data_IF_712407460859
#
_entry.id   IF_712407460859
#
_cell.length_a   1.000
_cell.length_b   1.000
_cell.length_c   1.000
_cell.angle_alpha   90.00
_cell.angle_beta   90.00
_cell.angle_gamma   90.00
#
_symmetry.space_group_name_H-M   'P 1'
#
loop_
_entity.id
_entity.type
_entity.pdbx_description
1 polymer ?
#
# COMPACT_ATOMS: atom_id res chain seq x y z
N UNK A 1 5.63 1.19 5.18
CA UNK A 1 5.60 2.26 3.69
C UNK A 1 6.69 2.16 2.69
N UNK A 2 7.93 1.73 3.21
CA UNK A 2 8.84 2.01 1.87
C UNK A 2 8.44 1.00 0.95
N UNK A 3 8.29 -0.51 1.34
CA UNK A 3 7.47 -1.76 0.16
C UNK A 3 6.39 -0.98 -0.82
N UNK A 4 5.79 -0.45 0.08
CA UNK A 4 3.98 0.01 -0.73
C UNK A 4 4.43 1.03 -1.44
N UNK A 5 5.20 2.03 -1.01
CA UNK A 5 5.69 3.35 -2.26
C UNK A 5 6.92 2.52 -3.55
N UNK A 6 7.62 1.33 -2.71
CA UNK A 6 8.35 0.90 -3.94
C UNK A 6 7.38 0.06 -4.94
N UNK A 7 6.56 -0.87 -4.25
CA UNK A 7 5.48 -1.72 -5.47
C UNK A 7 4.87 -0.92 -6.11
N UNK A 8 4.03 0.10 -5.41
CA UNK A 8 2.81 1.18 -6.16
C UNK A 8 3.97 1.87 -7.38
N UNK A 9 5.07 2.06 -7.49
CA UNK A 9 6.00 2.20 -8.42
C UNK A 9 6.34 1.17 -9.21
N UNK A 10 6.41 0.28 -8.88
CA UNK A 10 6.94 -0.64 -9.86
C UNK A 10 5.89 -1.51 -10.97
N UNK A 11 4.28 -1.56 -10.17
CA UNK A 11 3.45 -2.13 -10.73
C UNK A 11 3.00 -1.43 -11.56
N UNK A 12 2.84 0.25 -11.07
CA UNK A 12 2.42 1.47 -11.73
C UNK A 12 3.63 1.68 -13.80
N UNK A 13 4.42 1.70 -12.92
CA UNK A 13 5.88 1.75 -14.32
C UNK A 13 5.96 0.48 -15.64
N UNK A 14 5.84 -0.91 -14.31
CA UNK A 14 6.44 -2.27 -15.18
C UNK A 14 5.57 -3.08 -15.22
N UNK A 15 4.57 -3.22 -14.56
CA UNK A 15 3.20 -4.39 -14.07
C UNK A 15 2.01 -3.79 -14.97
N UNK A 16 2.04 -2.73 -16.36
CA UNK A 16 1.41 -2.57 -17.07
C UNK A 16 -0.25 -1.46 -16.36
N UNK A 17 0.34 -0.40 -15.52
CA UNK A 17 -0.42 0.69 -15.02
C UNK A 17 -1.31 0.46 -13.63
N UNK A 18 -1.00 -0.72 -13.04
CA UNK A 18 -1.98 -1.01 -11.53
C UNK A 18 -1.48 -0.45 -10.51
N UNK A 19 -2.18 0.23 -9.60
CA UNK A 19 -1.31 -0.12 -8.25
C UNK A 19 -1.57 -1.17 -7.16
N UNK A 20 -0.94 -1.60 -6.42
CA UNK A 20 -0.57 -2.37 -5.73
C UNK A 20 -1.14 -1.94 -4.49
N UNK A 21 -1.05 -0.78 -4.21
CA UNK A 21 -1.49 -0.57 -2.69
C UNK A 21 -2.70 0.68 -2.97
N UNK A 22 -2.81 1.20 -3.64
CA UNK A 22 -3.45 2.55 -3.79
C UNK A 22 -4.96 2.34 -4.86
N UNK A 23 -5.83 1.39 -4.18
CA UNK A 23 -7.43 1.07 -4.44
C UNK A 23 -7.99 1.90 -5.17
N UNK A 24 -7.61 3.56 -4.58
CA UNK A 24 -8.55 4.61 -4.92
C UNK A 24 -7.87 4.68 -6.27
N UNK A 25 -6.85 4.78 -6.88
CA UNK A 25 -5.90 4.77 -8.27
C UNK A 25 -6.75 3.93 -8.75
N UNK A 26 -7.03 2.92 -8.85
CA UNK A 26 -6.91 1.59 -9.31
C UNK A 26 -8.94 1.82 -9.71
N UNK A 27 -9.10 2.38 -8.81
CA UNK A 27 -11.24 2.75 -8.85
C UNK A 27 -11.43 3.91 -10.15
N UNK A 28 -10.24 5.13 -9.96
CA UNK A 28 -10.15 6.19 -11.04
C UNK A 28 -10.01 5.66 -12.24
N UNK A 29 -8.98 4.47 -12.72
CA UNK A 29 -8.49 4.44 -13.91
C UNK A 29 -9.55 3.31 -14.08
N UNK A 30 -9.96 2.53 -13.44
CA UNK A 30 -11.10 1.59 -13.55
C UNK A 30 -12.44 2.32 -14.06
N UNK A 31 -13.26 3.37 -13.74
CA UNK A 31 -13.88 4.00 -14.48
C UNK A 31 -13.81 5.27 -15.38
N UNK A 32 -12.51 5.59 -15.62
CA UNK A 32 -11.92 6.23 -16.75
C UNK A 32 -11.87 5.69 -18.36
N UNK A 33 -11.09 4.47 -17.80
CA UNK A 33 -11.43 3.29 -18.93
C UNK A 33 -12.71 3.37 -19.31
N UNK A 34 -13.84 2.62 -18.60
CA UNK A 34 -15.22 2.34 -18.32
C UNK A 34 -16.08 3.50 -19.42
N UNK A 35 -15.64 4.37 -19.39
CA UNK A 35 -15.92 5.96 -19.55
C UNK A 35 -15.75 5.93 -21.20
N UNK A 36 -14.69 5.59 -21.31
CA UNK A 36 -13.85 5.77 -23.23
C UNK A 36 -14.09 4.29 -23.41
N UNK A 37 -15.06 3.54 -23.47
CA UNK A 37 -14.93 2.37 -24.05
C UNK A 37 -13.69 1.17 -24.07
N UNK A 38 -12.93 1.37 -23.01
CA UNK A 38 -11.60 0.94 -23.26
C UNK A 38 -11.97 -0.67 -22.41
N UNK A 39 -12.67 -1.60 -22.60
CA UNK A 39 -13.46 -2.42 -22.05
C UNK A 39 -12.01 -3.72 -21.53
N UNK A 40 -11.66 -3.42 -22.52
CA UNK A 40 -10.31 -4.67 -22.65
C UNK A 40 -9.36 -4.71 -21.76
N UNK A 41 -9.26 -3.35 -20.80
CA UNK A 41 -8.38 -2.64 -19.65
C UNK A 41 -8.81 -3.23 -18.89
N UNK A 42 -10.31 -3.22 -18.32
CA UNK A 42 -10.70 -3.05 -16.98
C UNK A 42 -10.83 -3.83 -15.80
N UNK A 43 -10.14 -5.22 -16.81
CA UNK A 43 -10.17 -6.75 -16.06
C UNK A 43 -8.66 -6.43 -14.55
N UNK A 44 -7.77 -5.45 -15.34
CA UNK A 44 -6.95 -6.03 -14.62
C UNK A 44 -6.74 -5.11 -13.63
N UNK A 45 -7.78 -3.95 -13.31
CA UNK A 45 -7.88 -2.94 -12.04
C UNK A 45 -8.46 -3.72 -11.01
N UNK A 46 -10.55 -4.69 -11.86
CA UNK A 46 -11.24 -4.94 -10.92
C UNK A 46 -10.25 -5.90 -9.93
N UNK A 47 -9.43 -6.70 -10.60
CA UNK A 47 -8.74 -8.06 -10.25
C UNK A 47 -7.56 -7.38 -8.98
N UNK A 48 -7.20 -6.62 -9.35
CA UNK A 48 -6.57 -5.74 -8.03
C UNK A 48 -7.04 -5.60 -6.92
N UNK A 49 -8.30 -5.26 -7.34
CA UNK A 49 -9.44 -4.47 -5.99
C UNK A 49 -10.02 -5.69 -5.53
N UNK A 50 -10.48 -6.67 -6.06
CA UNK A 50 -10.84 -8.03 -5.41
C UNK A 50 -9.45 -8.65 -4.40
N UNK A 51 -8.68 -8.74 -5.07
CA UNK A 51 -7.24 -9.40 -4.41
C UNK A 51 -7.09 -8.82 -3.39
N UNK A 52 -7.05 -7.21 -2.87
CA UNK A 52 -7.02 -6.51 -1.80
C UNK A 52 -7.96 -6.78 -0.89
N UNK A 53 -9.17 -6.98 -1.51
CA UNK A 53 -10.41 -7.00 -0.51
C UNK A 53 -10.28 -8.31 0.02
N UNK A 54 -9.64 -9.17 -0.57
CA UNK A 54 -9.72 -10.24 -0.19
C UNK A 54 -8.83 -10.87 1.02
N UNK A 55 -7.45 -9.96 0.47
CA UNK A 55 -6.68 -9.93 1.47
C UNK A 55 -6.93 -9.27 3.05
N UNK A 56 -7.47 -8.28 2.88
CA UNK A 56 -8.13 -7.76 3.91
C UNK A 56 -9.02 -8.67 5.02
N UNK A 57 -10.20 -9.58 3.95
CA UNK A 57 -10.63 -10.69 4.41
C UNK A 57 -9.87 -11.71 5.14
N UNK A 58 -8.84 -12.08 4.40
CA UNK A 58 -8.47 -13.31 4.86
C UNK A 58 -7.41 -12.98 6.12
N UNK A 59 -6.90 -11.74 6.27
CA UNK A 59 -6.30 -11.42 7.58
C UNK A 59 -7.67 -11.27 8.70
N UNK A 60 -8.60 -11.16 8.49
CA UNK A 60 -9.08 -10.58 9.59
C UNK A 60 -9.41 -12.38 10.65
N UNK A 61 -9.41 -13.38 9.92
CA UNK A 61 -9.65 -14.67 10.32
C UNK A 61 -8.29 -15.14 10.65
N UNK A 62 -7.01 -15.05 9.90
CA UNK A 62 -5.57 -15.48 10.29
C UNK A 62 -5.46 -15.33 11.80
N UNK A 63 -5.51 -13.50 11.88
CA UNK A 63 -5.36 -12.91 13.21
C UNK A 63 -5.99 -13.90 14.51
N UNK A 64 -7.20 -14.50 14.26
CA UNK A 64 -7.46 -14.91 15.30
C UNK A 64 -7.13 -16.36 15.35
N UNK A 65 -6.21 -17.18 14.58
CA UNK A 65 -5.10 -18.27 14.48
C UNK A 65 -4.19 -18.58 15.59
N UNK A 66 -3.95 -19.03 16.28
CA UNK A 66 -2.65 -19.37 17.22
C UNK A 66 -1.32 -19.51 16.09
N UNK A 67 -0.62 -17.75 16.37
CA UNK A 67 0.65 -18.03 15.46
C UNK A 67 -0.20 -17.08 14.44
N UNK A 68 -1.01 -16.74 14.00
CA UNK A 68 -1.86 -16.11 12.86
C UNK A 68 -0.76 -14.99 12.42
N UNK A 69 0.10 -13.81 13.30
CA UNK A 69 0.91 -13.00 12.73
C UNK A 69 2.23 -14.21 11.71
N UNK A 70 2.38 -14.77 12.06
CA UNK A 70 3.59 -15.40 11.42
C UNK A 70 2.90 -16.40 9.69
N UNK A 71 1.85 -16.53 9.92
CA UNK A 71 1.15 -17.23 8.88
C UNK A 71 0.90 -15.95 8.14
N UNK A 72 0.87 -14.74 8.50
CA UNK A 72 0.22 -13.43 7.29
C UNK A 72 1.46 -13.19 7.34
N UNK A 73 3.20 -13.23 7.93
CA UNK A 73 4.16 -12.49 7.30
C UNK A 73 4.47 -13.58 6.13
N UNK A 74 4.17 -15.04 6.31
CA UNK A 74 4.46 -16.21 5.55
C UNK A 74 4.01 -16.13 4.08
N UNK A 75 2.94 -15.44 3.85
CA UNK A 75 1.65 -15.27 2.82
C UNK A 75 2.61 -14.38 2.37
N UNK A 76 2.87 -13.37 2.78
CA UNK A 76 3.05 -11.95 2.47
C UNK A 76 4.42 -12.29 1.34
N UNK A 77 5.64 -13.04 2.45
CA UNK A 77 6.66 -13.37 1.50
C UNK A 77 6.49 -14.19 0.19
N UNK A 78 5.88 -15.35 0.50
CA UNK A 78 5.12 -16.36 -0.63
C UNK A 78 4.71 -15.25 -1.71
N UNK A 79 3.75 -14.59 -1.46
CA UNK A 79 3.07 -13.55 -2.43
C UNK A 79 4.13 -12.86 -3.45
N UNK A 80 4.66 -12.17 -2.66
CA UNK A 80 5.60 -11.54 -2.85
C UNK A 80 6.43 -12.34 -4.07
N UNK A 81 7.39 -13.30 -3.58
CA UNK A 81 7.94 -13.93 -4.28
C UNK A 81 7.55 -14.55 -5.66
N UNK A 82 6.27 -15.16 -5.89
CA UNK A 82 5.56 -15.48 -6.85
C UNK A 82 5.48 -14.40 -7.73
N UNK A 83 5.05 -13.19 -7.52
CA UNK A 83 4.62 -11.98 -8.16
C UNK A 83 5.46 -11.12 -8.75
N UNK A 84 6.83 -11.17 -8.15
CA UNK A 84 8.17 -11.24 -8.66
C UNK A 84 8.74 -12.22 -10.03
N UNK A 85 8.57 -13.55 -9.59
CA UNK A 85 8.68 -14.56 -10.66
C UNK A 85 7.72 -14.37 -11.66
N UNK A 86 6.64 -13.86 -11.87
CA UNK A 86 6.14 -14.11 -12.51
C UNK A 86 6.45 -13.22 -14.17
N UNK A 87 6.64 -14.16 -15.62
CA UNK A 87 7.63 -12.91 -16.57
C UNK A 87 6.41 -11.53 -16.88
N UNK A 88 7.24 -10.60 -17.55
CA UNK A 88 6.19 -9.61 -17.98
C UNK A 88 5.47 -10.33 -18.88
N UNK A 89 4.20 -9.35 -19.16
CA UNK A 89 3.39 -9.43 -20.26
C UNK A 89 1.84 -10.06 -20.14
N UNK A 90 1.18 -10.78 -20.46
CA UNK A 90 -0.51 -11.06 -20.38
C UNK A 90 -0.09 -11.54 -18.66
N UNK A 91 0.41 -12.07 -18.09
CA UNK A 91 0.46 -12.36 -16.73
C UNK A 91 0.68 -11.50 -15.55
N UNK A 92 0.72 -9.87 -15.76
CA UNK A 92 1.26 -8.71 -15.26
C UNK A 92 -0.17 -8.59 -14.43
N UNK A 93 -1.26 -9.38 -14.33
CA UNK A 93 -2.77 -8.65 -14.08
C UNK A 93 -2.53 -9.88 -12.70
N UNK A 94 -2.19 -10.92 -12.69
CA UNK A 94 -1.79 -12.29 -11.79
C UNK A 94 -0.67 -11.56 -10.82
N UNK A 95 0.27 -10.77 -11.08
CA UNK A 95 1.16 -10.50 -10.39
C UNK A 95 0.63 -9.39 -9.43
N UNK A 96 0.42 -8.33 -10.14
CA UNK A 96 -0.67 -7.12 -9.29
C UNK A 96 -1.91 -7.45 -8.40
N UNK A 97 -2.42 -8.97 -8.64
CA UNK A 97 -3.29 -9.91 -7.92
C UNK A 97 -2.45 -9.83 -6.44
N UNK A 98 -1.12 -10.48 -7.07
CA UNK A 98 -0.98 -11.16 -5.51
C UNK A 98 0.19 -10.03 -4.65
N UNK A 99 0.50 -9.25 -5.65
CA UNK A 99 0.78 -7.77 -4.66
C UNK A 99 -0.16 -7.10 -4.01
N UNK A 100 -1.34 -7.23 -4.76
CA UNK A 100 -2.62 -6.30 -3.95
C UNK A 100 -2.91 -7.09 -2.69
N UNK A 101 -3.06 -8.40 -2.83
CA UNK A 101 -3.51 -9.08 -1.26
C UNK A 101 -2.05 -9.09 -0.65
N UNK A 102 -1.28 -9.03 -0.91
CA UNK A 102 -0.39 -9.21 0.24
C UNK A 102 -0.10 -7.98 0.67
N UNK A 103 -0.43 -6.79 0.22
CA UNK A 103 0.29 -5.42 0.66
C UNK A 103 -1.55 -5.31 1.49
N UNK A 104 -2.23 -5.77 1.22
CA UNK A 104 -3.80 -5.99 1.72
C UNK A 104 -3.15 -6.13 3.23
N UNK A 105 -2.76 -7.64 3.27
CA UNK A 105 -2.37 -8.15 4.83
C UNK A 105 -1.69 -7.06 5.52
N UNK A 106 -0.40 -6.91 4.80
CA UNK A 106 0.82 -6.02 5.41
C UNK A 106 -0.21 -4.52 6.18
N UNK A 107 -0.70 -4.04 5.18
CA UNK A 107 -1.63 -3.10 5.85
C UNK A 107 -2.71 -3.46 7.48
N UNK A 108 -2.87 -4.68 7.49
CA UNK A 108 -3.65 -5.26 8.51
C UNK A 108 -2.58 -5.46 9.98
N UNK A 109 -1.29 -5.54 9.65
CA UNK A 109 -0.41 -6.34 10.52
C UNK A 109 -0.23 -5.35 11.57
N UNK A 110 0.54 -4.11 11.20
CA UNK A 110 0.89 -2.89 11.90
C UNK A 110 -0.40 -1.75 11.74
N UNK A 111 -1.21 -1.95 12.60
CA UNK A 111 -2.37 -0.50 12.86
C UNK A 111 -1.44 0.80 13.66
N UNK A 112 -0.66 1.04 14.79
CA UNK A 112 -0.71 1.39 15.12
C UNK A 112 1.22 1.46 15.89
N UNK A 113 1.60 2.71 15.77
CA UNK A 113 2.73 2.80 16.87
C UNK A 113 3.01 3.80 17.71
N UNK A 114 3.24 3.51 18.64
CA UNK A 114 3.14 4.16 19.79
C UNK A 114 1.62 5.00 20.07
N UNK A 115 0.76 4.51 20.32
CA UNK A 115 -0.94 5.01 19.84
C UNK A 115 -1.18 6.11 19.39
N UNK A 116 -0.68 5.70 18.29
CA UNK A 116 -0.58 6.58 17.02
C UNK A 116 -1.69 5.64 15.68
N UNK A 117 -2.63 6.23 15.69
CA UNK A 117 -3.42 4.39 14.51
C UNK A 117 -2.37 5.46 12.74
N UNK A 118 -2.06 4.38 12.52
CA UNK A 118 -1.23 4.61 11.05
C UNK A 118 -1.73 3.63 10.04
N UNK A 119 -1.75 4.54 8.49
CA UNK A 119 -1.99 3.66 7.54
C UNK A 119 -0.92 3.20 6.84
N UNK A 120 -0.44 2.06 7.18
CA UNK A 120 0.93 1.74 6.92
C UNK A 120 1.51 1.40 5.33
N UNK A 121 0.38 1.70 4.47
CA UNK A 121 0.19 1.41 3.17
C UNK A 121 -0.13 2.95 2.13
N UNK A 122 -0.55 3.39 2.78
CA UNK A 122 -1.40 4.63 2.48
C UNK A 122 -1.05 5.63 2.96
N UNK A 123 -0.63 6.94 2.09
CA UNK A 123 0.16 8.27 2.47
C UNK A 123 -1.02 9.35 2.82
N UNK A 124 -2.14 9.04 2.17
CA UNK A 124 -2.91 10.23 2.25
C UNK A 124 -3.72 10.01 4.04
N UNK A 125 -3.87 9.05 4.22
CA UNK A 125 -4.06 9.14 6.00
C UNK A 125 -3.10 9.64 6.50
N UNK A 126 -1.60 9.27 6.50
CA UNK A 126 -0.68 9.72 7.20
C UNK A 126 -0.67 11.20 6.91
N UNK A 127 -0.58 11.83 5.78
CA UNK A 127 -0.37 13.31 6.06
C UNK A 127 -1.58 13.90 6.35
N UNK A 128 -2.95 13.41 6.62
CA UNK A 128 -3.91 14.17 7.16
C UNK A 128 -3.48 14.13 8.79
N UNK A 129 -2.89 12.34 9.33
CA UNK A 129 -2.72 13.03 10.41
C UNK A 129 -1.30 13.68 11.14
N UNK A 130 -0.35 13.83 10.25
CA UNK A 130 0.88 14.68 10.29
C UNK A 130 0.20 16.35 10.53
N UNK A 131 -0.95 17.02 9.45
CA UNK A 131 -1.10 17.95 9.84
C UNK A 131 -2.10 18.41 11.14
N UNK A 132 -2.27 17.23 11.06
CA UNK A 132 -3.56 17.45 12.66
C UNK A 132 -2.74 17.71 13.79
N UNK A 133 -1.54 16.56 14.13
CA UNK A 133 -0.33 16.67 15.03
C UNK A 133 0.31 18.34 14.46
N UNK A 134 0.71 18.52 13.57
CA UNK A 134 1.32 20.11 13.71
C UNK A 134 0.22 21.17 13.75
N UNK A 135 -0.80 20.95 13.64
CA UNK A 135 -1.89 22.17 14.34
C UNK A 135 -2.14 21.84 15.99
N UNK A 136 -2.63 21.05 16.91
CA UNK A 136 -2.40 20.38 17.89
C UNK A 136 -1.22 20.77 18.63
N UNK A 137 0.18 20.93 17.96
CA UNK A 137 1.65 21.21 18.35
C UNK A 137 1.16 22.79 18.68
N UNK A 138 0.87 23.48 18.04
CA UNK A 138 0.76 24.58 18.19
C UNK A 138 -0.22 25.67 18.86
N UNK A 139 -1.50 24.75 18.69
CA UNK A 139 -2.91 25.16 19.69
C UNK A 139 -2.37 25.08 20.94
N UNK A 140 -2.32 23.66 21.40
CA UNK A 140 -2.58 23.16 22.29
C UNK A 140 -0.99 22.79 23.38
N UNK A 141 -1.06 23.91 24.07
CA UNK A 141 0.75 23.86 25.14
C UNK A 141 0.76 22.36 25.83
N UNK A 142 -0.40 22.29 26.54
CA UNK A 142 -0.56 20.95 27.72
C UNK A 142 0.45 19.29 26.77
N UNK A 143 0.15 19.03 25.62
CA UNK A 143 0.58 17.92 25.23
C UNK A 143 1.83 17.88 24.13
N UNK A 144 2.68 19.09 24.29
CA UNK A 144 3.41 19.05 22.97
C UNK A 144 4.15 18.16 22.85
N UNK A 145 4.67 17.22 23.64
CA UNK A 145 5.31 16.40 23.77
C UNK A 145 5.37 15.08 22.87
N UNK A 146 3.70 14.72 23.19
CA UNK A 146 2.78 13.65 22.48
C UNK A 146 2.37 14.39 20.86
N UNK A 147 2.44 15.22 20.78
CA UNK A 147 2.45 15.85 19.36
C UNK A 147 3.56 15.98 18.11
N UNK A 148 4.61 16.30 19.25
CA UNK A 148 5.94 16.26 18.40
C UNK A 148 6.23 14.66 18.31
N UNK A 149 5.94 13.22 18.70
CA UNK A 149 6.19 12.27 18.47
C UNK A 149 5.39 11.48 17.47
N UNK A 150 4.18 12.45 17.51
CA UNK A 150 3.01 12.11 16.22
C UNK A 150 3.68 12.92 14.64
N UNK A 151 4.19 13.90 15.25
CA UNK A 151 4.91 14.54 13.74
C UNK A 151 5.75 13.64 13.24
N UNK A 152 7.11 13.52 14.46
CA UNK A 152 7.96 12.28 13.66
C UNK A 152 7.53 11.33 13.31
N UNK A 153 6.51 10.41 13.63
CA UNK A 153 5.99 9.34 13.29
C UNK A 153 5.28 9.79 11.16
N UNK A 154 4.55 10.15 11.50
CA UNK A 154 4.10 10.45 9.78
C UNK A 154 4.70 11.06 9.14
N UNK A 155 5.71 11.79 9.46
CA UNK A 155 7.06 12.56 8.20
C UNK A 155 8.13 10.94 8.30
N UNK A 156 7.97 10.37 9.02
CA UNK A 156 9.37 9.66 8.51
C UNK A 156 7.93 8.88 7.21
N UNK A 157 6.73 7.83 8.21
CA UNK A 157 6.11 6.91 7.10
C UNK A 157 5.80 7.77 6.29
N UNK A 158 5.88 9.25 5.67
CA UNK A 158 5.46 9.55 4.34
C UNK A 158 6.78 9.60 3.95
N UNK A 159 8.13 10.33 4.25
CA UNK A 159 9.39 9.84 3.90
C UNK A 159 9.59 8.71 3.20
N UNK A 160 9.36 7.67 4.13
CA UNK A 160 9.60 6.42 3.55
C UNK A 160 9.13 5.68 2.62
N UNK A 161 7.68 6.24 2.31
CA UNK A 161 6.87 6.40 1.31
C UNK A 161 7.71 6.54 0.01
N UNK A 162 8.01 7.95 -0.07
CA UNK A 162 8.38 8.85 -1.48
C UNK A 162 9.61 8.11 -1.28
N UNK A 163 10.39 7.41 -0.45
CA UNK A 163 11.98 7.29 -0.88
C UNK A 163 11.80 5.59 -1.40
N UNK A 164 10.63 4.97 -0.87
CA UNK A 164 10.13 3.86 -2.07
C UNK A 164 9.91 3.93 -3.36
N UNK A 165 9.22 4.96 -3.86
CA UNK A 165 8.97 5.54 -5.23
C UNK A 165 9.97 5.86 -5.72
N UNK A 166 10.73 6.81 -5.57
CA UNK A 166 11.97 7.67 -5.63
C UNK A 166 13.02 6.49 -6.28
N UNK A 167 13.03 5.45 -4.84
CA UNK A 167 14.43 3.99 -5.54
C UNK A 167 13.82 3.15 -6.95
N UNK A 168 12.77 3.05 -6.78
CA UNK A 168 11.95 1.98 -7.69
C UNK A 168 12.12 2.69 -9.05
N UNK A 169 11.78 4.14 -9.02
CA UNK A 169 11.80 4.91 -10.40
C UNK A 169 13.34 5.09 -11.19
N UNK A 170 14.11 5.30 -9.77
CA UNK A 170 15.45 5.42 -10.03
C UNK A 170 15.55 4.19 -10.58
N UNK A 171 15.99 2.90 -10.47
CA UNK A 171 16.14 1.75 -11.15
C UNK A 171 15.74 1.48 -12.08
N UNK A 172 14.41 1.54 -12.29
CA UNK A 172 13.90 1.70 -13.88
C UNK A 172 14.56 2.55 -14.86
N UNK A 173 14.77 3.83 -14.82
CA UNK A 173 14.98 4.83 -15.55
C UNK A 173 16.60 4.53 -15.61
N UNK A 174 17.40 4.11 -15.34
CA UNK A 174 18.65 3.96 -15.06
C UNK A 174 19.23 2.04 -15.60
N UNK A 175 18.02 1.40 -16.01
CA UNK A 175 18.19 -0.11 -16.56
C UNK A 175 17.72 -0.04 -17.72
#
# INVERSE_FOLDING_TARGET
MFVSGALDAYTLLLRGGVFAAMQTGNLIYFFMNLVQGNFSLLYKYIFSIIAFCLGIFSEHFTRRCKGGTKISVAVIVVFYTVGFAIPYGDLNFVANMLFSFAVAIQLQLIRTVDSFAIANTMCTGNLRSLIECVSSFITEKGERAKYRRGIIIYSTLILAFVTGVAVVTALIHYI
#
